data_IF_745861324435
#
_entry.id   IF_745861324435
#
_cell.length_a   1.000
_cell.length_b   1.000
_cell.length_c   1.000
_cell.angle_alpha   90.00
_cell.angle_beta   90.00
_cell.angle_gamma   90.00
#
_symmetry.space_group_name_H-M   'P 1'
#
loop_
_entity.id
_entity.type
_entity.pdbx_description
1 polymer ?
#
# COMPACT_ATOMS: atom_id res chain seq x y z
N UNK A 1 7.15 -22.72 22.35
CA UNK A 1 6.03 -22.11 21.11
C UNK A 1 7.13 -21.13 21.04
N UNK A 2 7.58 -20.86 19.60
CA UNK A 2 8.37 -19.54 19.67
C UNK A 2 7.80 -18.03 19.51
N UNK A 3 8.53 -17.44 20.53
CA UNK A 3 8.03 -15.96 20.67
C UNK A 3 7.55 -14.97 19.67
N UNK A 4 7.72 -15.32 18.30
CA UNK A 4 7.46 -15.33 17.21
C UNK A 4 5.48 -15.68 16.76
N UNK A 5 5.56 -16.91 17.09
CA UNK A 5 4.66 -17.45 17.03
C UNK A 5 3.21 -17.08 17.82
N UNK A 6 3.65 -16.50 19.20
CA UNK A 6 2.78 -15.90 20.09
C UNK A 6 2.54 -14.78 19.53
N UNK A 7 3.80 -13.78 18.97
CA UNK A 7 3.18 -12.30 18.32
C UNK A 7 1.88 -12.17 17.36
N UNK A 8 1.96 -13.39 16.26
CA UNK A 8 1.64 -13.59 15.23
C UNK A 8 0.24 -14.06 15.66
N UNK A 9 -0.08 -15.11 16.74
CA UNK A 9 -1.86 -15.17 17.50
C UNK A 9 -2.12 -13.79 18.15
N UNK A 10 -1.12 -12.78 18.57
CA UNK A 10 -1.71 -11.74 19.15
C UNK A 10 -1.99 -10.65 18.31
N UNK A 11 -1.11 -10.53 17.44
CA UNK A 11 -1.45 -10.00 16.32
C UNK A 11 -2.93 -9.73 15.10
N UNK A 12 -3.26 -11.32 15.30
CA UNK A 12 -4.45 -11.68 14.43
C UNK A 12 -5.46 -11.43 15.19
N UNK A 13 -5.52 -11.83 16.53
CA UNK A 13 -6.42 -11.10 17.86
C UNK A 13 -6.95 -10.07 18.01
N UNK A 14 -5.81 -9.41 18.19
CA UNK A 14 -5.87 -7.77 17.90
C UNK A 14 -6.16 -7.19 16.89
N UNK A 15 -6.01 -7.88 15.76
CA UNK A 15 -7.21 -7.67 14.01
C UNK A 15 -8.24 -7.87 14.27
N UNK A 16 -8.77 -8.69 14.52
CA UNK A 16 -9.98 -9.32 14.78
C UNK A 16 -10.68 -8.07 15.14
N UNK A 17 -10.11 -7.73 17.24
CA UNK A 17 -10.91 -6.76 17.97
C UNK A 17 -10.89 -5.58 17.31
N UNK A 18 -10.17 -4.83 16.95
CA UNK A 18 -10.00 -3.47 15.59
C UNK A 18 -10.98 -3.36 14.63
N UNK A 19 -11.14 -4.81 13.96
CA UNK A 19 -12.10 -4.75 13.01
C UNK A 19 -13.87 -4.82 13.87
N UNK A 20 -13.66 -5.80 14.70
CA UNK A 20 -15.38 -5.44 15.81
C UNK A 20 -15.38 -3.96 16.17
N UNK A 21 -14.67 -3.20 17.04
CA UNK A 21 -14.58 -2.02 17.02
C UNK A 21 -14.62 -0.90 16.42
N UNK A 22 -14.30 -1.33 14.77
CA UNK A 22 -15.04 -0.44 14.26
C UNK A 22 -15.76 -0.46 13.52
N UNK A 23 -16.95 -1.64 13.70
CA UNK A 23 -17.89 -2.05 12.67
C UNK A 23 -19.27 -1.35 14.27
N UNK A 24 -18.70 -1.68 15.62
CA UNK A 24 -19.35 -0.41 16.21
C UNK A 24 -19.75 0.65 16.81
N UNK A 25 -18.21 1.21 15.89
CA UNK A 25 -18.52 2.80 16.14
C UNK A 25 -19.11 3.32 14.83
N UNK A 26 -19.16 2.68 13.99
CA UNK A 26 -19.53 2.67 12.68
C UNK A 26 -21.35 3.00 13.20
N UNK A 27 -22.20 2.00 13.70
CA UNK A 27 -23.20 1.33 14.09
C UNK A 27 -23.80 2.60 15.02
N UNK A 28 -23.03 2.93 15.58
CA UNK A 28 -23.16 3.99 16.83
C UNK A 28 -22.96 5.91 16.57
N UNK A 29 -22.47 5.49 14.99
CA UNK A 29 -22.46 6.79 14.38
C UNK A 29 -24.15 7.21 13.51
N UNK A 30 -24.11 5.72 13.06
CA UNK A 30 -25.58 5.77 12.52
C UNK A 30 -26.80 6.10 13.12
N UNK A 31 -26.80 4.95 14.42
CA UNK A 31 -28.01 5.19 15.18
C UNK A 31 -28.40 6.65 15.87
N UNK A 32 -27.82 7.71 15.54
CA UNK A 32 -27.71 9.12 16.69
C UNK A 32 -29.18 9.59 15.71
N UNK A 33 -29.81 10.36 16.98
CA UNK A 33 -29.80 10.76 17.98
C UNK A 33 -29.90 9.49 19.31
N UNK A 34 -29.93 8.47 18.83
CA UNK A 34 -30.21 7.35 19.48
C UNK A 34 -29.17 6.53 20.62
N UNK A 35 -29.35 6.47 21.43
CA UNK A 35 -28.00 6.00 22.47
C UNK A 35 -26.49 6.87 22.28
N UNK A 36 -26.87 8.21 22.01
CA UNK A 36 -25.60 9.39 21.88
C UNK A 36 -24.66 9.58 23.08
N UNK A 37 -25.39 8.57 24.15
CA UNK A 37 -24.45 8.67 25.29
C UNK A 37 -23.67 7.60 25.40
N UNK A 38 -23.54 6.76 24.76
CA UNK A 38 -22.45 5.46 24.34
C UNK A 38 -21.12 5.76 23.58
N UNK A 39 -21.57 6.66 22.55
CA UNK A 39 -20.41 6.92 21.55
C UNK A 39 -19.16 7.88 22.19
N UNK A 40 -19.16 8.40 23.47
CA UNK A 40 -17.42 8.48 24.18
C UNK A 40 -16.66 7.12 24.35
N UNK A 41 -17.84 6.29 25.16
CA UNK A 41 -16.99 5.17 25.56
C UNK A 41 -16.93 4.09 24.12
N UNK A 42 -17.82 3.96 22.95
CA UNK A 42 -17.31 3.52 22.11
C UNK A 42 -16.09 3.76 21.40
N UNK A 43 -15.85 5.05 20.77
CA UNK A 43 -15.07 5.68 20.24
C UNK A 43 -13.74 5.62 21.61
N UNK A 44 -13.97 5.80 22.15
CA UNK A 44 -12.20 5.21 23.43
C UNK A 44 -12.34 3.48 23.14
N UNK A 45 -12.95 2.46 23.35
CA UNK A 45 -12.69 1.24 22.69
C UNK A 45 -11.91 1.18 21.61
N UNK A 46 -12.86 1.77 20.40
CA UNK A 46 -11.84 2.05 19.17
C UNK A 46 -10.54 2.09 18.93
N UNK A 47 -10.48 3.48 19.35
CA UNK A 47 -9.25 3.67 19.42
C UNK A 47 -8.35 3.10 20.49
N UNK A 48 -8.13 2.36 21.48
CA UNK A 48 -7.51 1.48 21.93
C UNK A 48 -7.29 0.56 21.51
N UNK A 49 -8.05 -0.20 20.62
CA UNK A 49 -8.24 -2.05 20.07
C UNK A 49 -7.22 -1.00 18.61
N UNK A 50 -7.14 -0.13 18.40
CA UNK A 50 -5.94 0.14 16.99
C UNK A 50 -4.79 0.58 17.62
N UNK A 51 -4.86 1.34 18.77
CA UNK A 51 -3.42 1.46 19.27
C UNK A 51 -2.79 0.04 19.70
N UNK A 52 -3.23 -0.45 20.52
CA UNK A 52 -3.13 -2.24 20.83
C UNK A 52 -2.18 -3.10 19.29
N UNK A 53 -3.09 -2.79 18.52
CA UNK A 53 -2.52 -3.33 17.31
C UNK A 53 -1.90 -2.81 16.38
N UNK A 54 -1.89 -1.80 16.42
CA UNK A 54 -0.08 -0.74 16.00
C UNK A 54 0.78 -1.37 16.77
N UNK A 55 0.62 -0.93 18.14
CA UNK A 55 1.95 -1.50 18.94
C UNK A 55 2.60 -2.94 18.81
N UNK A 56 1.44 -3.74 18.40
CA UNK A 56 1.91 -5.14 18.71
C UNK A 56 2.26 -5.45 17.11
N UNK A 57 2.05 -4.76 15.77
CA UNK A 57 2.34 -4.64 14.79
C UNK A 57 4.01 -3.98 14.23
N UNK A 58 4.52 -3.08 15.47
CA UNK A 58 5.60 -2.40 15.76
C UNK A 58 6.59 -3.39 16.21
N UNK A 59 5.94 -3.69 17.29
CA UNK A 59 6.86 -5.36 18.42
C UNK A 59 7.10 -6.27 17.23
N UNK A 60 6.10 -6.71 16.23
CA UNK A 60 6.40 -7.69 15.31
C UNK A 60 7.44 -7.62 14.38
N UNK A 61 7.34 -6.52 13.71
CA UNK A 61 8.46 -5.61 13.05
C UNK A 61 9.59 -5.48 13.84
N UNK A 62 10.14 -5.22 15.04
CA UNK A 62 11.06 -5.36 15.71
C UNK A 62 11.72 -6.43 15.67
N UNK A 63 11.06 -7.71 16.27
CA UNK A 63 11.04 -9.20 15.93
C UNK A 63 11.89 -9.74 14.72
N UNK A 64 11.32 -9.19 13.68
CA UNK A 64 11.50 -9.46 12.26
C UNK A 64 13.02 -8.85 11.86
N UNK A 65 13.93 -8.02 12.81
CA UNK A 65 15.27 -7.33 12.30
C UNK A 65 16.12 -8.19 12.75
N UNK A 66 16.19 -9.45 13.10
CA UNK A 66 17.21 -10.45 13.51
C UNK A 66 17.64 -10.88 12.14
N UNK A 67 17.47 -11.26 11.03
CA UNK A 67 17.84 -11.42 10.23
C UNK A 67 19.52 -11.20 9.60
N UNK A 68 20.45 -12.01 10.31
CA UNK A 68 21.80 -11.42 10.07
C UNK A 68 21.87 -10.55 8.73
N UNK A 69 22.55 -9.61 8.74
CA UNK A 69 23.02 -8.97 7.38
C UNK A 69 24.19 -9.54 6.57
N UNK A 70 23.93 -10.81 6.43
CA UNK A 70 25.07 -11.67 5.95
C UNK A 70 24.94 -11.51 3.80
N UNK A 71 25.17 -10.35 3.31
CA UNK A 71 25.07 -9.95 2.40
C UNK A 71 24.65 -8.18 1.56
N UNK A 72 24.44 -7.86 2.45
CA UNK A 72 24.52 -6.21 2.25
C UNK A 72 25.80 -5.61 1.41
N UNK A 73 25.93 -5.21 0.56
CA UNK A 73 26.97 -4.55 0.47
C UNK A 73 26.84 -2.84 0.24
N UNK A 74 27.68 -2.42 0.98
CA UNK A 74 28.28 -1.21 2.22
C UNK A 74 28.03 -0.25 1.39
N UNK A 75 27.76 -0.05 -0.21
CA UNK A 75 28.34 1.13 -0.83
C UNK A 75 26.84 1.84 -1.03
N UNK A 76 26.27 1.59 -0.51
CA UNK A 76 24.64 2.80 -0.68
C UNK A 76 23.86 3.08 0.86
N UNK A 77 24.83 3.76 1.73
CA UNK A 77 23.75 4.34 2.53
C UNK A 77 23.49 5.80 2.44
N UNK A 78 21.36 5.05 2.51
CA UNK A 78 20.26 6.24 2.18
C UNK A 78 19.96 6.72 3.22
N UNK A 79 19.37 8.24 3.53
CA UNK A 79 18.96 8.41 4.52
C UNK A 79 17.81 9.61 4.30
N UNK A 80 16.84 9.52 5.48
CA UNK A 80 16.07 10.50 5.24
C UNK A 80 16.87 12.20 5.86
N UNK A 81 15.93 13.43 5.89
CA UNK A 81 16.68 14.99 6.17
C UNK A 81 17.25 15.14 6.91
N UNK A 82 16.91 14.20 8.16
CA UNK A 82 17.10 14.48 9.64
C UNK A 82 18.25 12.84 10.06
N UNK A 83 18.89 12.22 8.87
CA UNK A 83 19.63 11.61 8.71
C UNK A 83 19.51 9.93 9.26
N UNK A 84 17.80 9.39 9.78
CA UNK A 84 17.36 8.59 9.97
C UNK A 84 17.49 7.49 8.62
N UNK A 85 18.49 5.84 9.00
CA UNK A 85 18.80 5.56 7.96
C UNK A 85 17.60 4.97 6.79
N UNK A 86 17.46 5.27 5.40
CA UNK A 86 15.94 4.73 4.89
C UNK A 86 16.57 4.16 3.62
N UNK A 87 15.64 3.46 2.94
CA UNK A 87 16.39 2.52 2.05
C UNK A 87 15.28 2.98 0.80
N UNK A 88 15.25 3.28 -0.38
CA UNK A 88 13.96 3.16 -1.46
C UNK A 88 13.70 1.96 -1.84
N UNK A 89 12.21 2.25 -2.27
CA UNK A 89 11.86 0.88 -2.38
C UNK A 89 11.07 1.22 -3.56
N UNK A 90 11.89 1.05 -5.05
CA UNK A 90 11.80 1.22 -6.31
C UNK A 90 10.24 0.18 -6.54
N UNK A 91 9.30 0.49 -7.27
CA UNK A 91 8.22 0.32 -8.23
C UNK A 91 9.11 -0.37 -9.82
N UNK A 92 8.98 -1.68 -9.18
CA UNK A 92 9.53 -2.55 -10.57
C UNK A 92 8.58 -3.52 -11.38
N UNK A 93 7.57 -3.18 -10.93
CA UNK A 93 6.44 -4.28 -11.75
C UNK A 93 4.89 -3.74 -11.25
N UNK A 94 3.69 -3.67 -12.30
CA UNK A 94 2.54 -3.88 -12.14
C UNK A 94 1.77 -4.56 -12.71
N UNK A 95 1.09 -5.84 -11.96
CA UNK A 95 0.05 -6.56 -12.49
C UNK A 95 -0.91 -6.51 -13.15
N UNK A 96 -1.09 -6.68 -14.56
CA UNK A 96 -2.11 -5.96 -15.72
C UNK A 96 -3.02 -7.06 -15.13
N UNK A 97 -2.91 -8.48 -14.41
CA UNK A 97 -4.46 -8.90 -14.54
C UNK A 97 -4.99 -8.46 -13.33
N UNK A 98 -3.86 -7.93 -11.97
CA UNK A 98 -5.35 -7.78 -11.18
C UNK A 98 -5.19 -5.95 -10.89
N UNK A 99 -4.57 -5.18 -11.49
CA UNK A 99 -5.11 -4.02 -11.86
C UNK A 99 -6.45 -3.69 -12.45
N UNK A 100 -7.00 -2.82 -11.98
CA UNK A 100 -8.31 -2.12 -12.47
C UNK A 100 -8.01 -0.44 -13.16
N UNK A 101 -6.76 -0.65 -12.78
CA UNK A 101 -7.12 0.97 -14.27
C UNK A 101 -7.53 2.31 -13.11
N UNK A 102 -7.53 2.46 -11.70
CA UNK A 102 -8.11 3.08 -11.26
C UNK A 102 -7.39 4.19 -10.85
N UNK A 103 -5.96 4.68 -11.41
CA UNK A 103 -5.33 6.00 -11.80
C UNK A 103 -4.90 6.31 -10.48
N UNK A 104 -5.31 6.10 -9.35
CA UNK A 104 -4.51 6.29 -8.02
C UNK A 104 -3.52 6.60 -7.95
N UNK A 105 -2.75 5.63 -8.06
CA UNK A 105 -1.21 5.37 -8.02
C UNK A 105 -0.33 6.37 -8.93
N UNK A 106 -1.17 6.07 -9.87
CA UNK A 106 -0.34 7.40 -10.92
C UNK A 106 -0.77 9.16 -10.03
N UNK A 107 -1.78 9.51 -9.91
CA UNK A 107 -2.36 10.91 -9.37
C UNK A 107 -1.39 11.45 -8.02
N UNK A 108 -0.76 10.23 -7.37
CA UNK A 108 -0.12 10.37 -5.89
C UNK A 108 1.43 10.45 -6.56
N UNK A 109 2.06 10.00 -7.94
CA UNK A 109 3.17 9.88 -8.44
C UNK A 109 4.21 10.67 -8.36
N UNK A 110 4.43 11.59 -7.51
CA UNK A 110 5.08 13.01 -8.12
C UNK A 110 6.19 13.25 -9.02
N UNK A 111 6.60 11.64 -9.55
CA UNK A 111 7.62 11.52 -10.85
C UNK A 111 6.86 10.80 -11.90
N UNK A 112 6.02 10.65 -12.19
CA UNK A 112 5.34 10.02 -13.41
C UNK A 112 6.04 9.15 -13.98
N UNK A 113 6.10 8.02 -12.88
CA UNK A 113 6.37 6.67 -12.82
C UNK A 113 6.17 5.98 -13.74
N UNK A 114 4.68 5.96 -14.02
CA UNK A 114 3.44 5.15 -14.77
C UNK A 114 2.34 6.10 -15.01
N UNK A 115 1.58 5.50 -15.64
CA UNK A 115 0.43 5.98 -16.74
C UNK A 115 -0.44 4.68 -17.22
N UNK A 116 -1.72 5.54 -17.27
CA UNK A 116 -3.18 4.47 -17.63
C UNK A 116 -2.87 4.14 -18.87
N UNK A 117 -3.40 2.99 -19.55
CA UNK A 117 -3.21 2.46 -20.58
C UNK A 117 -4.59 1.83 -20.92
N UNK A 118 -4.78 1.71 -22.03
CA UNK A 118 -5.64 1.16 -22.81
C UNK A 118 -5.39 0.04 -22.99
N UNK A 119 -6.67 -1.18 -22.60
CA UNK A 119 -6.22 -2.95 -23.40
C UNK A 119 -7.36 -3.24 -24.43
N UNK A 120 -6.55 -3.53 -25.32
CA UNK A 120 -8.00 -4.12 -26.16
C UNK A 120 -8.17 -5.33 -26.00
N UNK A 121 -8.70 -5.94 -26.82
CA UNK A 121 -8.78 -7.44 -27.51
C UNK A 121 -7.57 -7.99 -27.39
N UNK A 122 -7.79 -9.40 -26.46
CA UNK A 122 -6.54 -10.29 -26.70
C UNK A 122 -4.74 -9.63 -25.63
N UNK A 123 -5.54 -9.13 -24.57
CA UNK A 123 -4.73 -7.74 -23.83
C UNK A 123 -3.73 -7.13 -24.33
N UNK A 124 -3.83 -7.01 -25.98
CA UNK A 124 -3.02 -5.94 -26.11
C UNK A 124 -3.09 -4.31 -25.96
N UNK A 125 -2.43 -3.65 -25.34
CA UNK A 125 -2.20 -2.46 -24.95
C UNK A 125 -1.97 -1.51 -26.20
N UNK A 126 -3.17 -0.85 -25.89
CA UNK A 126 -3.51 0.01 -27.62
C UNK A 126 -2.67 1.04 -27.35
N UNK A 127 -2.39 2.05 -25.78
CA UNK A 127 -1.26 3.35 -25.56
C UNK A 127 -1.60 3.56 -24.17
N UNK A 128 -1.47 4.98 -24.44
CA UNK A 128 -1.48 5.77 -23.51
C UNK A 128 -2.12 6.32 -22.95
N UNK A 129 -3.42 6.58 -22.10
CA UNK A 129 -4.87 7.82 -22.05
C UNK A 129 -4.19 8.93 -21.70
N UNK A 130 -4.24 9.83 -22.41
CA UNK A 130 -4.06 11.12 -22.34
C UNK A 130 -5.45 11.70 -21.60
N UNK A 131 -5.45 12.84 -20.86
CA UNK A 131 -6.28 13.40 -19.87
C UNK A 131 -7.49 13.83 -20.73
N UNK A 132 -7.28 13.94 -21.59
CA UNK A 132 -8.44 14.57 -22.89
C UNK A 132 -8.99 14.03 -23.81
N UNK A 133 -8.51 12.59 -23.62
CA UNK A 133 -9.01 12.03 -25.26
C UNK A 133 -9.82 10.44 -24.74
N UNK A 134 -10.72 10.86 -23.97
CA UNK A 134 -11.85 9.66 -23.04
C UNK A 134 -12.77 9.70 -24.28
N UNK A 135 -12.66 10.38 -25.52
CA UNK A 135 -13.96 9.94 -26.69
C UNK A 135 -13.55 9.16 -27.61
N UNK A 136 -12.29 8.93 -28.10
CA UNK A 136 -12.07 8.71 -29.34
C UNK A 136 -11.28 6.94 -29.67
N UNK A 137 -11.44 6.36 -28.51
CA UNK A 137 -11.08 4.99 -28.81
C UNK A 137 -12.64 4.02 -29.52
N UNK A 138 -12.34 3.84 -30.80
CA UNK A 138 -13.14 3.43 -31.69
C UNK A 138 -13.82 2.01 -31.63
N UNK A 139 -13.74 1.75 -30.27
CA UNK A 139 -14.59 0.49 -30.03
C UNK A 139 -13.57 -0.95 -29.60
N UNK A 140 -12.76 -0.76 -29.69
CA UNK A 140 -11.69 -1.27 -29.02
C UNK A 140 -12.01 -1.47 -27.61
N UNK A 141 -11.55 -0.98 -27.00
CA UNK A 141 -11.27 -0.59 -25.62
C UNK A 141 -11.75 -1.62 -24.76
N UNK A 142 -11.31 -2.27 -24.30
CA UNK A 142 -12.24 -3.04 -23.20
C UNK A 142 -11.60 -3.08 -21.70
N UNK A 143 -10.66 -2.40 -21.37
CA UNK A 143 -10.31 -1.87 -20.10
C UNK A 143 -8.77 -1.32 -20.25
N UNK A 144 -8.87 -0.68 -19.01
CA UNK A 144 -7.93 0.11 -18.91
C UNK A 144 -6.99 -0.56 -17.27
N UNK A 145 -5.80 -0.56 -17.53
CA UNK A 145 -4.33 -0.76 -16.94
C UNK A 145 -3.23 0.47 -16.47
N UNK A 146 -2.78 0.47 -14.83
CA UNK A 146 -1.64 0.72 -14.77
C UNK A 146 -0.27 0.25 -15.61
N UNK A 147 0.67 0.91 -16.64
CA UNK A 147 1.67 0.65 -16.78
C UNK A 147 3.23 1.54 -16.55
N UNK A 148 4.23 0.61 -16.05
CA UNK A 148 5.51 1.73 -15.84
C UNK A 148 6.07 1.75 -16.53
N UNK A 149 5.94 3.14 -17.55
CA UNK A 149 6.31 3.67 -18.74
C UNK A 149 7.65 4.33 -18.57
N UNK A 150 7.94 4.39 -16.98
CA UNK A 150 9.24 5.75 -16.60
C UNK A 150 9.88 5.15 -15.62
N UNK A 151 10.28 3.70 -15.62
CA UNK A 151 10.81 3.04 -14.46
C UNK A 151 12.01 4.16 -13.84
N UNK A 152 12.63 4.89 -14.31
CA UNK A 152 14.03 5.88 -14.25
C UNK A 152 13.79 7.06 -13.44
N UNK A 153 12.59 7.42 -13.62
CA UNK A 153 12.20 8.43 -12.45
C UNK A 153 12.02 8.54 -11.06
N UNK A 154 11.53 6.72 -10.77
CA UNK A 154 11.18 6.56 -9.65
C UNK A 154 12.37 6.92 -8.35
N UNK A 155 12.35 6.98 -7.39
CA UNK A 155 12.68 7.43 -6.12
C UNK A 155 12.25 6.80 -5.13
N UNK A 156 11.75 5.44 -5.38
CA UNK A 156 11.81 4.71 -4.56
C UNK A 156 10.79 4.88 -2.91
N UNK A 157 9.72 6.08 -3.24
CA UNK A 157 9.41 6.69 -1.91
C UNK A 157 8.33 6.09 -1.35
N UNK A 158 7.41 4.84 -2.43
CA UNK A 158 6.85 4.15 -2.08
C UNK A 158 5.04 4.47 -1.67
N UNK A 159 4.88 5.68 -2.60
CA UNK A 159 3.63 6.53 -2.62
C UNK A 159 2.52 5.51 -3.06
N UNK A 160 3.05 4.98 -3.94
CA UNK A 160 2.04 4.47 -5.29
C UNK A 160 1.43 3.16 -4.59
N UNK A 161 2.23 2.30 -3.75
CA UNK A 161 2.01 1.33 -2.90
C UNK A 161 0.54 1.75 -1.83
N UNK A 162 1.05 2.33 -0.79
CA UNK A 162 -0.17 2.81 0.04
C UNK A 162 -1.55 3.48 -0.87
N UNK A 163 -1.51 3.61 -1.54
CA UNK A 163 -2.76 4.49 -2.76
C UNK A 163 -3.50 3.02 -3.49
N UNK A 164 -2.65 2.06 -3.70
CA UNK A 164 -3.15 0.87 -4.23
C UNK A 164 -4.06 0.07 -3.76
N UNK A 165 -5.39 -0.06 -3.76
CA UNK A 165 -6.26 -0.93 -3.36
C UNK A 165 -6.38 -2.58 -3.47
N UNK A 166 -5.74 -2.81 -4.78
CA UNK A 166 -5.56 -4.18 -5.23
C UNK A 166 -4.36 -4.99 -4.62
N UNK A 167 -3.37 -3.86 -4.11
CA UNK A 167 -1.86 -3.88 -4.20
C UNK A 167 -1.13 -5.24 -4.89
N UNK A 168 -1.58 -4.31 -6.63
CA UNK A 168 -0.81 -5.40 -7.61
C UNK A 168 0.68 -4.67 -8.13
N UNK A 169 1.40 -3.96 -6.88
CA UNK A 169 2.59 -3.62 -7.57
C UNK A 169 3.75 -4.31 -6.53
N UNK A 170 4.42 -4.49 -7.71
CA UNK A 170 6.13 -5.02 -6.90
C UNK A 170 6.94 -3.88 -6.69
N UNK A 171 7.43 -4.02 -5.34
CA UNK A 171 8.70 -2.69 -4.96
C UNK A 171 9.69 -3.74 -5.04
N UNK A 172 11.00 -3.15 -5.06
CA UNK A 172 12.60 -3.75 -4.53
C UNK A 172 12.99 -2.89 -4.01
N UNK A 173 12.88 -3.00 -2.53
CA UNK A 173 14.13 -2.07 -1.98
C UNK A 173 15.29 -1.79 -2.69
N UNK A 174 16.33 -0.42 -2.68
CA UNK A 174 17.43 -0.26 -3.43
C UNK A 174 18.62 -0.82 -2.76
N UNK A 175 18.48 -1.32 -1.75
CA UNK A 175 19.86 -2.82 -1.71
C UNK A 175 19.82 -4.12 -2.23
N UNK A 176 18.72 -4.57 -2.92
CA UNK A 176 18.64 -5.67 -3.25
C UNK A 176 18.53 -5.53 -4.94
N UNK A 177 17.97 -4.07 -5.12
CA UNK A 177 18.57 -3.79 -7.17
C UNK A 177 20.16 -3.79 -7.34
N UNK A 178 20.45 -5.16 -7.90
CA UNK A 178 21.95 -5.40 -8.72
C UNK A 178 22.08 -4.08 -8.91
N UNK A 179 22.82 -3.58 -8.91
CA UNK A 179 23.81 -2.62 -9.66
C UNK A 179 24.28 -3.31 -11.10
#
# INVERSE_FOLDING_TARGET
MSDTETLKTEIKKLSARSATAKMNLHDSAEDLPTNWQSVPAVAQETHDAFAALDAARSEGRRGRGGLTLIGRNPAMAFTTRDGRAWIPDFLVAIDETTCIGCGRCYKVCSRDVMHLFGVGDGNLLLGKIEEDEDDDFDGELVRKVMVVDNAGACIGCGACARVCPKNCQTHVPADRIAA
#
